data_IF_575311063236
#
_entry.id   IF_575311063236
#
_cell.length_a   1.000
_cell.length_b   1.000
_cell.length_c   1.000
_cell.angle_alpha   90.00
_cell.angle_beta   90.00
_cell.angle_gamma   90.00
#
_symmetry.space_group_name_H-M   'P 1'
#
loop_
_entity.id
_entity.type
_entity.pdbx_description
1 polymer ?
#
# COMPACT_ATOMS: atom_id res chain seq x y z
N UNK A 1 -27.41 -3.82 -19.71
CA UNK A 1 -27.82 -4.36 -17.92
C UNK A 1 -27.41 -5.22 -17.07
N UNK A 2 -26.07 -4.56 -16.87
CA UNK A 2 -24.78 -5.09 -16.29
C UNK A 2 -23.90 -4.20 -15.01
N UNK A 3 -24.20 -3.10 -15.04
CA UNK A 3 -23.71 -1.76 -13.98
C UNK A 3 -24.25 -1.42 -12.63
N UNK A 4 -25.41 -2.10 -12.64
CA UNK A 4 -26.07 -1.53 -11.41
C UNK A 4 -25.91 -2.27 -10.17
N UNK A 5 -25.48 -3.26 -10.35
CA UNK A 5 -25.37 -4.43 -8.70
C UNK A 5 -23.84 -3.86 -8.06
N UNK A 6 -22.98 -3.35 -8.79
CA UNK A 6 -21.62 -3.36 -8.18
C UNK A 6 -21.84 -1.80 -7.37
N UNK A 7 -22.26 -0.80 -7.85
CA UNK A 7 -22.79 0.48 -7.07
C UNK A 7 -23.64 0.23 -6.14
N UNK A 8 -24.37 -0.67 -6.04
CA UNK A 8 -25.08 -0.84 -4.81
C UNK A 8 -24.65 -1.25 -3.34
N UNK A 9 -23.48 -2.12 -3.68
CA UNK A 9 -22.36 -2.00 -2.80
C UNK A 9 -21.46 -0.62 -2.02
N UNK A 10 -21.76 0.07 -2.99
CA UNK A 10 -20.82 1.36 -2.03
C UNK A 10 -21.82 2.15 -1.69
N UNK A 11 -22.82 2.65 -1.99
CA UNK A 11 -23.51 2.87 -1.18
C UNK A 11 -23.83 2.86 -0.02
N UNK A 12 -23.76 1.63 0.24
CA UNK A 12 -24.24 0.93 1.81
C UNK A 12 -23.44 1.49 3.43
N UNK A 13 -22.59 1.95 3.07
CA UNK A 13 -21.61 2.66 3.82
C UNK A 13 -20.94 4.18 3.94
N UNK A 14 -22.42 5.20 3.38
CA UNK A 14 -21.97 6.19 2.80
C UNK A 14 -21.81 7.48 4.16
N UNK A 15 -22.37 6.99 5.29
CA UNK A 15 -22.06 8.12 6.23
C UNK A 15 -21.12 9.38 6.15
N UNK A 16 -19.53 8.64 6.53
CA UNK A 16 -18.97 9.06 5.44
C UNK A 16 -18.65 10.25 4.00
N UNK A 17 -18.78 9.71 3.04
CA UNK A 17 -18.89 10.02 2.33
C UNK A 17 -19.82 11.49 1.98
N UNK A 18 -20.71 11.54 3.00
CA UNK A 18 -21.75 12.40 3.47
C UNK A 18 -21.69 13.88 3.64
N UNK A 19 -20.15 14.03 4.41
CA UNK A 19 -19.80 15.12 4.92
C UNK A 19 -18.58 15.54 4.30
N UNK A 20 -18.41 15.27 3.91
CA UNK A 20 -17.49 15.54 2.77
C UNK A 20 -18.59 16.31 1.54
N UNK A 21 -17.73 17.36 0.73
CA UNK A 21 -18.28 18.38 -0.17
C UNK A 21 -18.59 17.25 -1.54
N UNK A 22 -19.62 17.25 -2.66
CA UNK A 22 -20.24 16.70 -3.32
C UNK A 22 -19.08 16.55 -4.47
N UNK A 23 -17.90 17.98 -4.71
CA UNK A 23 -16.70 17.72 -5.74
C UNK A 23 -16.11 16.97 -5.31
N UNK A 24 -15.29 16.83 -3.58
CA UNK A 24 -14.92 15.85 -3.05
C UNK A 24 -14.71 14.51 -3.25
N UNK A 25 -16.20 13.85 -3.59
CA UNK A 25 -16.86 12.72 -3.56
C UNK A 25 -16.80 12.52 -4.85
N UNK A 26 -17.08 13.27 -5.72
CA UNK A 26 -16.73 12.62 -7.46
C UNK A 26 -15.48 12.64 -7.72
N UNK A 27 -14.57 13.47 -7.66
CA UNK A 27 -12.98 13.11 -7.42
C UNK A 27 -12.83 12.00 -7.29
N UNK A 28 -12.91 11.76 -6.00
CA UNK A 28 -12.50 10.48 -5.61
C UNK A 28 -13.11 9.38 -5.93
N UNK A 29 -14.76 9.42 -6.25
CA UNK A 29 -15.26 8.39 -7.06
C UNK A 29 -14.41 8.22 -8.30
N UNK A 30 -14.74 8.94 -9.17
CA UNK A 30 -13.66 9.36 -10.39
C UNK A 30 -12.04 8.54 -10.50
N UNK A 31 -11.56 9.04 -9.60
CA UNK A 31 -10.00 8.54 -9.23
C UNK A 31 -9.98 6.80 -9.22
N UNK A 32 -11.36 6.44 -8.43
CA UNK A 32 -11.51 5.22 -7.72
C UNK A 32 -11.78 4.36 -9.44
N UNK A 33 -12.53 5.06 -9.85
CA UNK A 33 -12.73 4.72 -11.38
C UNK A 33 -11.38 4.10 -12.25
N UNK A 34 -11.11 5.52 -12.34
CA UNK A 34 -9.74 5.35 -13.13
C UNK A 34 -9.03 4.79 -12.84
N UNK A 35 -8.29 4.63 -11.58
CA UNK A 35 -7.29 3.48 -10.74
C UNK A 35 -7.41 2.28 -10.80
N UNK A 36 -9.00 1.71 -11.00
CA UNK A 36 -9.11 0.49 -11.39
C UNK A 36 -8.10 -0.52 -12.13
N UNK A 37 -8.10 0.09 -13.03
CA UNK A 37 -7.51 -0.53 -14.49
C UNK A 37 -5.65 -0.43 -14.77
N UNK A 38 -5.35 0.45 -13.74
CA UNK A 38 -3.86 0.57 -13.62
C UNK A 38 -3.01 0.03 -13.12
N UNK A 39 -1.85 -1.00 -13.65
CA UNK A 39 -1.34 -1.91 -13.35
C UNK A 39 -1.49 -3.03 -12.59
N UNK A 40 -0.68 -4.21 -13.18
CA UNK A 40 -1.10 -5.63 -13.41
C UNK A 40 -1.77 -6.52 -12.26
N UNK A 41 -2.93 -6.89 -12.44
CA UNK A 41 -3.66 -7.67 -11.47
C UNK A 41 -2.93 -8.44 -10.95
N UNK A 42 -2.60 -8.87 -9.54
CA UNK A 42 -1.73 -9.72 -9.01
C UNK A 42 -2.42 -11.25 -9.60
N UNK A 43 -1.24 -11.93 -10.61
CA UNK A 43 -1.25 -13.23 -11.11
C UNK A 43 -1.63 -14.65 -10.14
N UNK A 44 -1.40 -15.81 -10.87
CA UNK A 44 -0.62 -16.55 -9.99
C UNK A 44 0.75 -16.46 -9.89
N UNK A 45 0.99 -15.96 -10.65
CA UNK A 45 2.93 -16.40 -10.43
C UNK A 45 3.41 -14.88 -9.39
N UNK A 46 2.75 -13.96 -8.92
CA UNK A 46 2.68 -12.98 -8.24
C UNK A 46 2.56 -13.65 -6.85
N UNK A 47 1.10 -14.68 -6.86
CA UNK A 47 0.66 -15.38 -5.81
C UNK A 47 1.80 -16.34 -4.84
N UNK A 48 2.30 -17.22 -6.17
CA UNK A 48 3.49 -18.20 -5.98
C UNK A 48 4.62 -17.79 -5.39
N UNK A 49 4.80 -17.03 -5.99
CA UNK A 49 6.00 -16.33 -5.69
C UNK A 49 6.19 -15.56 -4.72
N UNK A 50 5.37 -14.52 -4.24
CA UNK A 50 5.41 -14.22 -2.85
C UNK A 50 5.05 -14.76 -1.71
N UNK A 51 4.02 -16.92 -1.74
CA UNK A 51 3.99 -17.22 -1.03
C UNK A 51 5.69 -18.03 -0.73
N UNK A 52 5.88 -18.61 -1.28
CA UNK A 52 7.54 -18.91 -1.11
C UNK A 52 8.57 -18.11 -0.94
N UNK A 53 8.55 -16.40 -1.05
CA UNK A 53 9.15 -15.98 -0.35
C UNK A 53 8.57 -15.54 1.13
N UNK A 54 7.17 -15.84 1.40
CA UNK A 54 6.70 -15.62 2.45
C UNK A 54 7.36 -16.86 3.81
N UNK A 55 7.37 -17.65 2.98
CA UNK A 55 8.12 -18.63 3.75
C UNK A 55 9.43 -18.96 4.29
N UNK A 56 9.71 -18.39 3.21
CA UNK A 56 11.43 -18.41 3.03
C UNK A 56 11.72 -17.37 4.54
N UNK A 57 11.07 -16.33 4.87
CA UNK A 57 11.55 -14.73 5.35
C UNK A 57 10.46 -14.54 6.77
N UNK A 58 9.45 -15.80 6.39
CA UNK A 58 8.26 -15.94 7.60
C UNK A 58 9.03 -15.56 9.04
N UNK A 59 10.01 -16.50 9.35
CA UNK A 59 10.52 -16.11 10.87
C UNK A 59 11.49 -14.68 10.52
N UNK A 60 12.03 -14.21 10.44
CA UNK A 60 12.56 -13.02 9.91
C UNK A 60 11.65 -11.88 10.52
N UNK A 61 10.64 -11.65 10.01
CA UNK A 61 9.52 -10.84 10.37
C UNK A 61 8.92 -10.91 11.51
N UNK A 62 8.45 -12.14 11.53
CA UNK A 62 7.67 -12.68 12.91
C UNK A 62 8.86 -12.20 14.07
N UNK A 63 9.74 -11.78 14.17
CA UNK A 63 10.60 -12.18 15.56
C UNK A 63 11.49 -10.19 15.02
N UNK A 64 10.98 -9.71 14.40
CA UNK A 64 11.52 -8.07 13.83
C UNK A 64 10.49 -7.16 13.62
N UNK A 65 9.62 -7.19 13.07
CA UNK A 65 8.49 -5.94 12.72
C UNK A 65 7.65 -5.77 14.12
N UNK A 66 7.64 -4.77 13.92
CA UNK A 66 7.47 -3.98 15.54
C UNK A 66 6.00 -3.55 14.75
N UNK A 67 5.92 -2.28 13.65
CA UNK A 67 4.91 -1.92 13.44
C UNK A 67 5.19 -1.97 11.97
N UNK A 68 3.58 -1.73 11.99
CA UNK A 68 3.39 -1.61 10.03
C UNK A 68 2.87 0.25 9.92
N UNK A 69 3.38 0.59 8.77
CA UNK A 69 3.47 2.17 8.20
C UNK A 69 2.17 2.44 7.26
N UNK A 70 1.38 2.99 7.10
CA UNK A 70 0.37 3.78 5.94
C UNK A 70 0.52 5.19 5.99
N UNK A 71 0.49 5.54 5.16
CA UNK A 71 0.17 6.79 4.33
C UNK A 71 -1.27 7.28 4.05
N UNK A 72 -1.98 7.96 4.87
CA UNK A 72 -3.71 8.57 4.72
C UNK A 72 -3.28 9.94 3.91
N UNK A 73 -4.09 10.15 2.78
CA UNK A 73 -3.81 11.42 2.60
C UNK A 73 -4.57 11.33 1.34
N UNK A 74 -4.15 13.06 0.24
CA UNK A 74 -4.31 13.43 -1.35
C UNK A 74 -2.78 13.37 -1.97
N UNK A 75 -2.86 13.54 -3.25
CA UNK A 75 -1.83 13.59 -3.54
C UNK A 75 -1.07 14.90 -4.40
N UNK A 76 -0.10 14.82 -4.32
CA UNK A 76 1.00 16.26 -4.73
C UNK A 76 1.41 16.75 -3.35
N UNK A 77 1.23 16.59 -1.54
CA UNK A 77 1.98 16.79 -0.96
C UNK A 77 3.30 16.47 -0.24
N UNK A 78 3.97 15.83 -1.16
CA UNK A 78 5.26 15.36 -1.01
C UNK A 78 5.32 13.87 0.01
N UNK A 79 4.23 13.39 0.00
CA UNK A 79 4.60 11.78 0.42
C UNK A 79 5.55 11.25 -0.21
N UNK A 80 5.91 11.42 -1.16
CA UNK A 80 6.80 10.34 -2.32
C UNK A 80 8.15 10.64 -1.69
N UNK A 81 8.80 11.92 -1.01
CA UNK A 81 9.71 12.78 -0.44
C UNK A 81 10.02 12.01 0.69
N UNK A 82 8.63 12.18 1.79
CA UNK A 82 8.84 11.52 3.32
C UNK A 82 8.93 10.34 3.36
N UNK A 83 8.31 9.13 2.48
CA UNK A 83 8.53 7.73 2.01
C UNK A 83 9.78 7.63 1.64
N UNK A 84 10.32 8.08 0.89
CA UNK A 84 11.72 7.91 0.11
C UNK A 84 13.20 8.40 1.68
N UNK A 85 12.49 9.30 2.20
CA UNK A 85 13.54 9.56 3.82
C UNK A 85 13.31 8.86 4.34
N UNK A 86 12.15 8.28 5.01
CA UNK A 86 12.09 6.80 5.73
C UNK A 86 12.61 5.62 5.23
N UNK A 87 12.34 5.16 4.13
CA UNK A 87 12.78 4.20 2.96
C UNK A 87 14.04 3.92 3.22
N UNK A 88 14.74 5.32 3.34
CA UNK A 88 16.24 5.89 3.86
C UNK A 88 17.20 5.47 4.80
N UNK A 89 16.26 4.93 5.87
CA UNK A 89 16.50 4.56 7.77
C UNK A 89 17.08 3.14 7.73
N UNK A 90 18.38 2.51 8.05
CA UNK A 90 18.43 1.25 8.20
C UNK A 90 17.54 -0.09 8.70
N UNK A 91 16.38 0.62 9.46
CA UNK A 91 15.90 -0.20 10.29
C UNK A 91 14.12 -0.05 9.65
N UNK A 92 13.81 0.28 8.89
CA UNK A 92 12.59 0.73 8.03
C UNK A 92 12.34 0.32 6.83
N UNK A 93 11.59 -0.28 6.15
CA UNK A 93 11.03 -0.61 4.95
C UNK A 93 9.92 0.02 4.27
N UNK A 94 10.11 1.25 3.01
CA UNK A 94 9.03 1.69 2.83
C UNK A 94 8.63 1.82 0.56
N UNK A 95 7.92 0.81 0.70
CA UNK A 95 7.59 0.70 -0.77
C UNK A 95 6.89 2.19 -0.81
N UNK A 96 6.46 2.18 -2.24
CA UNK A 96 5.55 3.21 -2.98
C UNK A 96 5.15 2.35 -3.73
N UNK A 97 3.56 2.91 -3.95
CA UNK A 97 2.55 2.37 -4.92
C UNK A 97 2.44 1.07 -5.25
N UNK A 98 2.59 0.25 -4.13
CA UNK A 98 2.31 -0.95 -4.11
C UNK A 98 0.58 -1.06 -4.09
N UNK A 99 -0.20 -0.22 -3.49
CA UNK A 99 -1.76 -0.86 -3.00
C UNK A 99 -1.71 -1.81 -2.57
N UNK A 100 -1.29 -1.97 -1.26
CA UNK A 100 -0.94 -3.31 -0.34
C UNK A 100 -2.56 -3.86 -0.29
N UNK A 101 -3.29 -2.53 0.44
CA UNK A 101 -4.81 -2.74 0.45
C UNK A 101 -5.84 -3.80 -0.20
N UNK A 102 -5.26 -3.71 -1.52
CA UNK A 102 -5.85 -4.69 -3.02
C UNK A 102 -5.15 -6.11 -2.65
N UNK A 103 -4.42 -6.63 -1.80
CA UNK A 103 -3.39 -7.74 -2.04
C UNK A 103 -4.32 -8.48 -0.65
N UNK A 104 -4.41 -7.52 0.58
CA UNK A 104 -5.67 -7.75 2.04
C UNK A 104 -7.35 -8.57 1.44
N UNK A 105 -7.59 -7.57 0.50
CA UNK A 105 -9.06 -7.88 -0.02
C UNK A 105 -8.72 -9.17 -0.94
N UNK A 106 -7.59 -9.60 -1.27
CA UNK A 106 -7.50 -10.96 -1.96
C UNK A 106 -7.00 -12.23 -1.25
N UNK A 107 -7.14 -11.77 -0.15
CA UNK A 107 -6.50 -13.00 0.98
C UNK A 107 -5.27 -12.79 1.35
N UNK A 108 -4.38 -12.37 0.68
CA UNK A 108 -2.96 -12.81 0.60
C UNK A 108 -2.18 -12.31 2.60
N UNK A 109 -1.66 -13.38 2.68
CA UNK A 109 -1.37 -13.20 4.19
C UNK A 109 -0.52 -12.22 4.97
N UNK A 110 -0.04 -11.39 5.65
CA UNK A 110 0.85 -10.81 6.53
C UNK A 110 2.23 -11.04 5.53
N UNK A 111 2.56 -12.11 5.69
CA UNK A 111 4.21 -12.29 5.43
C UNK A 111 4.51 -12.05 3.92
N UNK A 112 3.16 -12.48 2.81
CA UNK A 112 3.28 -12.29 1.53
C UNK A 112 3.01 -10.69 1.10
N UNK A 113 2.67 -10.00 1.61
CA UNK A 113 2.60 -8.18 1.62
C UNK A 113 3.56 -7.10 2.50
N UNK A 114 3.96 -7.95 3.39
CA UNK A 114 5.69 -7.71 3.73
C UNK A 114 6.67 -8.06 2.74
N UNK A 115 6.90 -9.31 2.08
CA UNK A 115 7.51 -9.63 1.00
C UNK A 115 7.42 -9.04 -0.23
N UNK A 116 6.35 -8.44 -0.92
CA UNK A 116 6.05 -7.81 -1.68
C UNK A 116 6.13 -5.91 -1.89
N UNK A 117 6.11 -5.62 -0.26
CA UNK A 117 7.02 -4.82 -0.03
C UNK A 117 7.96 -4.40 0.06
N UNK A 118 8.72 -5.43 0.31
CA UNK A 118 10.49 -5.15 0.46
C UNK A 118 10.70 -5.53 -0.92
N UNK A 119 9.97 -6.11 -1.94
CA UNK A 119 10.55 -6.68 -3.81
C UNK A 119 10.47 -5.14 -3.73
N UNK A 120 8.90 -4.54 -3.69
CA UNK A 120 8.81 -3.24 -4.81
C UNK A 120 9.26 -1.82 -4.04
N UNK A 121 10.15 -2.10 -2.58
CA UNK A 121 11.65 -0.92 -2.53
C UNK A 121 12.25 -1.23 -2.68
N UNK A 122 13.40 -3.00 -2.96
CA UNK A 122 14.72 -2.83 -4.12
C UNK A 122 13.99 -2.84 -5.39
N UNK A 123 13.08 -2.79 -5.71
CA UNK A 123 12.72 -2.05 -7.18
C UNK A 123 13.02 -0.70 -7.52
N UNK A 124 11.86 0.03 -6.56
CA UNK A 124 12.43 1.67 -6.73
C UNK A 124 13.41 2.08 -6.47
N UNK A 125 14.36 1.55 -5.30
CA UNK A 125 16.00 2.27 -4.87
C UNK A 125 16.71 1.94 -6.33
N UNK A 126 16.86 1.01 -7.07
CA UNK A 126 17.22 0.50 -8.29
C UNK A 126 17.24 1.75 -9.25
N UNK A 127 15.92 1.95 -9.17
CA UNK A 127 15.23 3.68 -10.10
C UNK A 127 15.65 4.58 -9.29
N UNK A 128 16.71 4.87 -8.36
CA UNK A 128 16.43 5.88 -7.84
C UNK A 128 15.37 6.86 -7.01
N UNK A 129 14.32 5.78 -6.19
CA UNK A 129 12.78 5.92 -6.45
C UNK A 129 12.52 7.54 -7.44
N UNK A 130 12.18 7.31 -8.89
CA UNK A 130 12.19 7.63 -9.46
C UNK A 130 10.43 7.89 -9.59
N UNK A 131 9.74 8.88 -9.63
CA UNK A 131 8.62 9.23 -9.65
C UNK A 131 8.22 10.97 -10.82
N UNK A 132 7.56 10.32 -12.06
CA UNK A 132 7.81 11.31 -13.09
C UNK A 132 9.46 11.68 -13.00
N UNK A 133 9.62 13.23 -13.33
CA UNK A 133 10.63 13.52 -13.11
C UNK A 133 11.47 13.93 -12.40
N UNK A 134 11.30 13.78 -11.05
CA UNK A 134 11.59 13.47 -9.71
C UNK A 134 12.41 12.86 -9.57
N UNK A 135 13.75 12.51 -8.94
CA UNK A 135 14.54 11.49 -8.33
C UNK A 135 14.43 11.85 -6.65
N UNK A 136 14.58 10.58 -5.40
CA UNK A 136 14.16 10.79 -4.43
C UNK A 136 15.37 10.32 -3.72
N UNK A 137 16.53 9.50 -4.24
CA UNK A 137 17.13 8.86 -3.92
C UNK A 137 18.39 9.45 -2.53
N UNK A 138 18.15 8.88 -1.87
CA UNK A 138 19.29 9.66 -0.51
C UNK A 138 20.43 8.89 -1.00
N UNK A 139 21.79 9.59 -1.09
CA UNK A 139 23.28 9.20 -1.35
C UNK A 139 23.17 8.40 -0.18
N UNK A 140 24.30 7.33 -0.32
CA UNK A 140 24.83 6.20 0.66
C UNK A 140 24.01 5.67 2.00
N UNK A 141 22.31 5.51 2.06
CA UNK A 141 21.24 5.45 2.68
C UNK A 141 21.14 4.02 2.59
N UNK A 142 19.60 3.85 3.06
CA UNK A 142 19.16 2.10 2.99
C UNK A 142 18.20 2.22 2.17
N UNK A 143 17.92 2.71 1.12
CA UNK A 143 17.01 2.12 0.38
C UNK A 143 17.04 1.06 -0.36
N UNK A 144 16.43 0.45 -0.48
CA UNK A 144 16.14 -0.91 -0.57
C UNK A 144 17.04 -1.92 -0.34
N UNK A 145 17.36 -1.66 1.05
CA UNK A 145 18.48 -2.57 1.96
C UNK A 145 18.29 -2.33 3.08
N UNK A 146 18.00 -3.06 3.96
CA UNK A 146 17.85 -3.00 5.54
C UNK A 146 18.55 -3.47 6.36
N UNK A 147 18.95 -3.45 7.94
CA UNK A 147 19.93 -4.19 8.56
C UNK A 147 18.65 -5.27 9.75
N UNK A 148 17.56 -4.97 9.98
CA UNK A 148 16.76 -5.50 10.99
C UNK A 148 15.29 -4.25 10.41
N UNK A 149 14.19 -5.39 9.68
CA UNK A 149 12.77 -4.60 10.07
C UNK A 149 12.35 -4.33 10.54
N UNK A 150 12.11 -3.33 11.15
CA UNK A 150 11.46 -3.23 12.43
C UNK A 150 10.20 -2.34 12.00
N UNK A 151 10.14 -1.21 11.48
CA UNK A 151 9.25 -0.63 10.45
C UNK A 151 8.70 -1.19 8.75
N UNK A 152 7.54 -1.34 8.47
CA UNK A 152 7.41 -2.01 7.10
C UNK A 152 6.05 -1.08 6.77
N UNK A 153 5.54 -0.39 5.94
CA UNK A 153 4.85 -0.08 4.91
C UNK A 153 4.86 0.28 3.62
N UNK A 154 4.34 0.71 3.05
CA UNK A 154 3.76 1.34 2.06
C UNK A 154 2.97 2.87 1.23
N UNK A 155 3.55 3.43 0.56
CA UNK A 155 2.61 4.78 0.37
C UNK A 155 1.99 4.54 -0.97
N UNK A 156 0.66 4.81 -0.62
CA UNK A 156 0.11 4.45 -1.76
C UNK A 156 -1.71 5.98 -1.50
N UNK A 157 -0.66 6.88 -0.57
CA UNK A 157 -1.61 7.94 0.46
C UNK A 157 -3.25 8.12 -0.78
N UNK A 158 -3.38 8.78 -2.09
CA UNK A 158 -4.56 9.20 -2.42
C UNK A 158 -5.58 7.50 -2.71
N UNK A 159 -5.13 6.61 -3.56
CA UNK A 159 -5.46 5.46 -3.58
C UNK A 159 -5.77 4.63 -2.46
N UNK A 160 -4.99 4.67 -1.57
CA UNK A 160 -5.28 4.27 0.59
C UNK A 160 -6.55 4.38 0.52
N UNK A 161 -6.56 6.24 0.34
CA UNK A 161 -7.78 7.12 0.94
C UNK A 161 -8.95 6.96 0.56
N UNK A 162 -8.49 7.05 -0.55
CA UNK A 162 -9.74 6.53 -1.56
C UNK A 162 -10.84 5.01 -1.22
N UNK A 163 -9.49 4.49 -1.13
CA UNK A 163 -10.09 2.67 -0.99
C UNK A 163 -10.51 2.68 0.47
N UNK A 164 -10.39 3.11 1.64
CA UNK A 164 -10.34 3.21 2.61
C UNK A 164 -12.26 4.24 2.96
N UNK A 165 -11.97 5.50 2.47
CA UNK A 165 -13.32 5.90 2.17
C UNK A 165 -14.66 5.03 1.68
N UNK A 166 -14.11 3.79 0.69
CA UNK A 166 -14.98 3.67 -0.14
C UNK A 166 -15.89 2.31 0.64
N UNK A 167 -14.02 1.41 1.58
CA UNK A 167 -14.73 0.33 2.30
C UNK A 167 -14.16 0.62 3.62
N UNK A 168 -14.56 1.20 4.85
CA UNK A 168 -14.39 1.71 6.07
C UNK A 168 -13.76 0.22 6.59
N UNK A 169 -14.81 -0.59 6.48
CA UNK A 169 -14.31 -1.76 7.19
C UNK A 169 -12.87 -2.58 6.77
N UNK A 170 -12.35 -1.96 5.70
CA UNK A 170 -10.72 -2.28 5.29
C UNK A 170 -9.78 -1.82 6.54
N UNK A 171 -10.17 -1.00 6.97
CA UNK A 171 -9.05 -0.71 8.73
C UNK A 171 -9.25 -1.36 9.64
N UNK A 172 -10.58 -2.16 10.04
CA UNK A 172 -10.62 -3.28 11.01
C UNK A 172 -9.93 -4.54 10.09
N UNK A 173 -9.94 -5.11 8.87
CA UNK A 173 -8.98 -5.99 8.07
C UNK A 173 -7.60 -5.62 8.84
N UNK A 174 -6.88 -4.46 8.60
CA UNK A 174 -5.71 -3.73 8.80
C UNK A 174 -5.68 -4.33 9.46
N UNK A 175 -6.05 -3.62 10.78
CA UNK A 175 -5.70 -3.64 12.83
C UNK A 175 -5.60 -5.41 12.95
N UNK A 176 -6.89 -5.63 12.54
CA UNK A 176 -6.51 -7.50 12.34
C UNK A 176 -5.38 -8.18 11.70
N UNK A 177 -4.98 -8.08 11.10
CA UNK A 177 -4.13 -8.76 10.22
C UNK A 177 -2.43 -7.99 10.94
N UNK A 178 -2.25 -6.79 11.23
CA UNK A 178 -0.79 -6.58 11.48
C UNK A 178 -1.16 -6.38 13.14
N UNK A 179 -2.08 -5.69 13.73
CA UNK A 179 -1.73 -5.64 15.37
C UNK A 179 -2.62 -6.90 16.48
N UNK A 180 -2.96 -7.85 15.60
CA UNK A 180 -3.14 -9.23 16.38
C UNK A 180 -2.00 -9.86 16.11
N UNK A 181 -1.10 -9.85 17.74
CA UNK A 181 -0.19 -10.66 17.59
C UNK A 181 -0.67 -11.97 18.31
#
# INVERSE_FOLDING_TARGET
MFENKKLQGFQKNSALLEKTSAQTQQFYYQFIKDNQDVEPKPNVLTHLKSFLGAFKYAKHWENSVEKYCMFIGCGRTGHSLIGSLIDAHPDMVMSDELDYLRFIQRGYSKNQIYYLIVKQAQKQAKKQREVGDYYYAVSHQWQGKFRKIKVIGDKAAAPTTATLQANPHLLDDLYEKFDKL
#
